data_IF_627521612158
#
_entry.id   IF_627521612158
#
_cell.length_a   1.000
_cell.length_b   1.000
_cell.length_c   1.000
_cell.angle_alpha   90.00
_cell.angle_beta   90.00
_cell.angle_gamma   90.00
#
_symmetry.space_group_name_H-M   'P 1'
#
loop_
_entity.id
_entity.type
_entity.pdbx_description
1 polymer ?
#
# COMPACT_ATOMS: atom_id res chain seq x y z
N UNK A 1 8.37 -1.59 26.11
CA UNK A 1 8.58 -0.83 24.92
C UNK A 1 7.32 -0.72 25.09
N UNK A 2 6.97 0.45 24.37
CA UNK A 2 5.44 1.69 24.30
C UNK A 2 4.90 0.93 23.21
N UNK A 3 3.15 0.80 23.76
CA UNK A 3 2.40 0.18 22.90
C UNK A 3 2.84 0.61 21.35
N UNK A 4 2.51 1.95 20.90
CA UNK A 4 3.15 2.47 19.70
C UNK A 4 4.19 1.89 19.45
N UNK A 5 5.19 1.23 19.81
CA UNK A 5 6.49 0.79 19.08
C UNK A 5 6.25 -0.38 18.77
N UNK A 6 5.28 -1.77 19.44
CA UNK A 6 4.71 -2.65 18.68
C UNK A 6 4.13 -2.63 17.59
N UNK A 7 3.11 -1.65 17.63
CA UNK A 7 2.45 -1.15 16.38
C UNK A 7 2.78 -0.98 15.11
N UNK A 8 3.82 -0.22 15.20
CA UNK A 8 5.26 -0.05 14.11
C UNK A 8 5.61 -1.18 13.46
N UNK A 9 6.12 -1.67 14.65
CA UNK A 9 7.07 -3.19 14.00
C UNK A 9 5.78 -4.33 13.49
N UNK A 10 4.86 -3.93 13.93
CA UNK A 10 3.12 -4.78 13.12
C UNK A 10 2.98 -4.44 11.95
N UNK A 11 3.49 -3.32 11.75
CA UNK A 11 2.87 -2.60 10.13
C UNK A 11 4.37 -2.97 9.56
N UNK A 12 5.65 -2.79 9.88
CA UNK A 12 6.98 -3.53 9.46
C UNK A 12 6.70 -5.09 8.66
N UNK A 13 6.00 -5.37 9.62
CA UNK A 13 5.80 -7.07 9.79
C UNK A 13 4.44 -7.27 8.33
N UNK A 14 3.87 -6.03 8.35
CA UNK A 14 2.70 -6.57 7.34
C UNK A 14 3.56 -6.25 6.02
N UNK A 15 4.17 -5.10 5.74
CA UNK A 15 5.11 -4.27 4.40
C UNK A 15 5.35 -5.57 3.90
N UNK A 16 6.52 -6.48 4.95
CA UNK A 16 7.16 -7.13 4.37
C UNK A 16 6.66 -8.34 4.04
N UNK A 17 4.99 -8.66 4.49
CA UNK A 17 4.61 -9.87 3.90
C UNK A 17 3.78 -9.74 2.69
N UNK A 18 3.42 -8.58 3.02
CA UNK A 18 2.93 -7.74 1.31
C UNK A 18 3.67 -7.74 0.37
N UNK A 19 5.03 -7.30 0.42
CA UNK A 19 5.99 -7.41 0.13
C UNK A 19 6.52 -8.91 -1.32
N UNK A 20 6.97 -9.82 -0.09
CA UNK A 20 6.93 -11.19 -0.28
C UNK A 20 5.22 -11.44 -1.20
N UNK A 21 4.18 -11.29 -0.65
CA UNK A 21 2.99 -11.48 -1.85
C UNK A 21 3.15 -11.10 -3.48
N UNK A 22 3.73 -9.86 -3.55
CA UNK A 22 3.98 -9.31 -5.00
C UNK A 22 5.40 -10.80 -5.77
N UNK A 23 5.89 -11.22 -5.03
CA UNK A 23 6.52 -12.54 -5.41
C UNK A 23 5.96 -13.65 -5.82
N UNK A 24 4.66 -14.07 -5.21
CA UNK A 24 4.57 -15.18 -5.33
C UNK A 24 3.03 -15.53 -6.86
N UNK A 25 3.12 -16.31 -7.01
CA UNK A 25 1.64 -16.45 -7.90
C UNK A 25 1.13 -17.78 -7.52
N UNK A 26 0.90 -17.78 -6.02
CA UNK A 26 -0.44 -18.34 -5.66
C UNK A 26 -0.69 -17.42 -4.40
N UNK A 27 -1.67 -17.62 -3.74
CA UNK A 27 -1.87 -17.39 -2.21
C UNK A 27 -1.67 -18.58 -1.23
N UNK A 28 -1.44 -17.62 0.01
CA UNK A 28 -0.82 -18.55 1.19
C UNK A 28 -2.25 -19.27 1.98
N UNK A 29 -2.81 -19.00 1.65
CA UNK A 29 -4.40 -19.28 2.01
C UNK A 29 -5.24 -20.37 0.78
N UNK A 30 -5.68 -21.16 0.62
CA UNK A 30 -6.68 -22.15 0.47
C UNK A 30 -7.98 -21.31 -0.25
N UNK A 31 -8.28 -20.27 0.84
CA UNK A 31 -9.60 -19.42 0.79
C UNK A 31 -9.79 -18.22 0.48
N UNK A 32 -8.69 -17.69 -0.33
CA UNK A 32 -8.32 -16.79 -1.29
C UNK A 32 -7.54 -16.22 -2.33
N UNK A 33 -7.60 -15.96 -3.36
CA UNK A 33 -6.87 -15.28 -4.54
C UNK A 33 -5.64 -14.71 -3.64
N UNK A 34 -4.60 -14.34 -4.53
CA UNK A 34 -3.50 -13.10 -4.15
C UNK A 34 -4.13 -11.75 -4.37
N UNK A 35 -5.02 -11.56 -5.40
CA UNK A 35 -5.55 -10.26 -5.14
C UNK A 35 -6.14 -9.99 -3.87
N UNK A 36 -7.26 -10.49 -2.92
CA UNK A 36 -8.07 -10.74 -1.78
C UNK A 36 -6.83 -10.25 -0.47
N UNK A 37 -6.34 -11.88 -0.63
CA UNK A 37 -5.05 -11.78 0.53
C UNK A 37 -4.10 -10.24 0.19
N UNK A 38 -3.59 -9.69 -0.64
CA UNK A 38 -3.09 -8.03 -0.76
C UNK A 38 -3.92 -6.82 -0.31
N UNK A 39 -5.20 -7.35 -0.41
CA UNK A 39 -5.79 -6.02 0.10
C UNK A 39 -6.28 -6.48 1.58
N UNK A 40 -6.22 -8.19 2.50
CA UNK A 40 -6.67 -8.17 3.68
C UNK A 40 -5.06 -7.75 4.55
N UNK A 41 -3.55 -7.87 3.56
CA UNK A 41 -2.84 -7.26 3.77
C UNK A 41 -2.81 -5.56 4.14
N UNK A 42 -3.08 -5.23 3.13
CA UNK A 42 -3.00 -3.61 2.95
C UNK A 42 -3.99 -3.44 3.96
N UNK A 43 -5.45 -3.81 4.28
CA UNK A 43 -6.47 -3.09 5.38
C UNK A 43 -5.34 -3.61 7.00
N UNK A 44 -4.42 -4.74 6.74
CA UNK A 44 -3.86 -4.69 8.07
C UNK A 44 -2.60 -3.76 8.27
N UNK A 45 -2.18 -3.12 7.25
CA UNK A 45 -1.37 -2.07 7.18
C UNK A 45 -1.47 -0.85 8.00
N UNK A 46 -2.95 -0.25 6.90
CA UNK A 46 -3.74 0.62 7.73
C UNK A 46 -3.98 0.59 8.81
N UNK A 47 -4.63 -0.18 9.23
CA UNK A 47 -5.07 -0.06 11.22
C UNK A 47 -3.90 -0.55 11.78
N UNK A 48 -2.56 -1.23 11.49
CA UNK A 48 -1.70 -0.98 12.08
C UNK A 48 -1.06 0.50 12.49
N UNK A 49 -1.03 1.32 11.25
CA UNK A 49 -0.59 2.70 11.05
C UNK A 49 -1.43 3.42 12.14
N UNK A 50 -2.99 3.36 11.74
CA UNK A 50 -4.16 4.16 12.64
C UNK A 50 -3.94 3.67 14.19
N UNK A 51 -3.44 2.46 14.36
CA UNK A 51 -3.47 2.03 16.07
C UNK A 51 -1.94 2.83 16.58
N UNK A 52 -0.86 2.55 16.00
CA UNK A 52 1.06 3.44 16.61
C UNK A 52 0.24 4.82 16.47
N UNK A 53 -0.18 5.78 15.98
CA UNK A 53 -0.58 7.23 16.10
C UNK A 53 -1.82 7.22 16.60
N UNK A 54 -3.14 6.49 17.19
CA UNK A 54 -3.79 6.62 17.89
C UNK A 54 -2.91 6.10 19.71
N UNK A 55 -1.93 5.00 19.89
CA UNK A 55 -1.64 4.90 20.83
C UNK A 55 -0.07 5.54 21.19
N UNK A 56 0.21 6.62 20.38
CA UNK A 56 1.06 7.79 20.45
C UNK A 56 0.15 8.89 20.65
N UNK A 57 -0.98 9.05 20.80
CA UNK A 57 -1.58 10.20 21.26
C UNK A 57 -1.62 10.56 22.54
N UNK A 58 -1.22 11.40 22.80
CA UNK A 58 -1.57 12.16 24.21
C UNK A 58 -2.06 13.68 24.14
N UNK A 59 -3.53 14.10 24.31
CA UNK A 59 -3.97 15.39 24.42
C UNK A 59 -3.18 16.59 25.29
N UNK A 60 -2.96 15.56 25.96
CA UNK A 60 -1.69 16.85 27.11
C UNK A 60 -0.48 17.20 26.76
N UNK A 61 -0.09 16.34 25.61
CA UNK A 61 1.57 16.76 24.93
C UNK A 61 1.79 16.38 23.67
N UNK A 62 0.71 16.04 23.37
CA UNK A 62 1.68 15.70 21.64
C UNK A 62 0.40 15.97 20.79
N UNK A 63 -0.78 16.73 21.30
CA UNK A 63 -1.97 16.97 20.56
C UNK A 63 -1.90 18.19 19.15
N UNK A 64 -1.29 18.70 19.30
CA UNK A 64 -0.91 19.45 18.13
C UNK A 64 -0.20 18.88 17.03
N UNK A 65 1.04 18.27 17.38
CA UNK A 65 1.39 16.75 16.70
C UNK A 65 1.06 15.83 15.62
N UNK A 66 -0.44 15.26 16.33
CA UNK A 66 -1.13 14.30 16.29
C UNK A 66 -1.69 15.07 15.02
N UNK A 67 -2.95 16.10 15.24
CA UNK A 67 -3.27 17.26 14.28
C UNK A 67 -2.91 17.46 13.24
N UNK A 68 -2.07 17.54 13.28
CA UNK A 68 -0.80 18.05 11.66
C UNK A 68 -0.81 17.45 11.10
N UNK A 69 -0.57 16.05 11.56
CA UNK A 69 0.47 14.79 10.93
C UNK A 69 -1.55 13.58 10.43
N UNK A 70 -2.40 13.91 10.72
CA UNK A 70 -3.51 13.48 10.45
C UNK A 70 -3.82 14.07 9.25
N UNK A 71 -3.58 15.56 9.48
CA UNK A 71 -3.89 16.34 8.25
C UNK A 71 -2.95 16.62 6.79
N UNK A 72 -1.76 16.20 7.08
CA UNK A 72 -1.25 15.80 6.16
C UNK A 72 -1.08 14.65 5.36
N UNK A 73 -1.61 13.31 5.86
CA UNK A 73 -2.01 12.17 5.84
C UNK A 73 -2.91 11.62 5.47
N UNK A 74 -4.05 12.60 4.78
CA UNK A 74 -5.78 12.30 4.63
C UNK A 74 -6.46 10.62 4.02
N UNK A 75 -5.01 10.45 3.40
CA UNK A 75 -5.20 9.02 2.60
C UNK A 75 -5.27 7.71 3.65
N UNK A 76 -5.00 7.95 5.14
CA UNK A 76 -4.84 7.17 5.82
C UNK A 76 -5.97 7.61 6.90
N UNK A 77 -5.53 8.69 7.71
CA UNK A 77 -6.26 9.04 8.60
C UNK A 77 -7.47 9.89 8.33
N UNK A 78 -8.56 9.94 6.98
CA UNK A 78 -9.01 10.99 7.36
C UNK A 78 -10.66 10.18 7.53
N UNK A 79 -11.74 10.73 8.32
CA UNK A 79 -12.90 9.80 9.02
C UNK A 79 -14.14 9.97 7.92
N UNK A 80 -14.08 10.97 6.99
CA UNK A 80 -15.03 11.42 6.03
C UNK A 80 -15.51 10.38 5.17
N UNK A 81 -16.99 10.32 4.77
CA UNK A 81 -18.06 9.19 4.36
C UNK A 81 -16.98 8.17 3.08
N UNK A 82 -16.06 9.00 2.25
CA UNK A 82 -15.13 8.67 1.70
C UNK A 82 -13.86 9.29 1.78
N UNK A 83 -13.34 8.69 3.13
CA UNK A 83 -12.25 9.19 4.14
C UNK A 83 -11.07 7.91 3.62
N UNK A 84 -10.26 8.00 4.78
CA UNK A 84 -8.99 7.81 4.37
C UNK A 84 -8.67 6.05 4.30
N UNK A 85 -7.92 5.32 3.65
CA UNK A 85 -8.32 4.25 3.82
C UNK A 85 -8.71 3.17 5.08
N UNK A 86 -7.93 3.80 5.70
CA UNK A 86 -8.53 2.99 7.00
C UNK A 86 -10.30 3.37 7.58
N UNK A 87 -10.61 4.06 7.29
CA UNK A 87 -12.14 4.11 7.71
C UNK A 87 -12.99 3.56 6.61
N UNK A 88 -12.46 2.94 5.28
CA UNK A 88 -13.17 2.47 4.40
C UNK A 88 -12.86 1.25 4.39
N UNK A 89 -11.47 0.71 5.01
CA UNK A 89 -11.57 -0.95 5.53
C UNK A 89 -12.09 -1.22 6.49
N UNK A 90 -12.21 -0.13 7.45
CA UNK A 90 -12.93 -1.34 8.90
C UNK A 90 -14.43 -0.52 8.74
N UNK A 91 -15.10 -0.11 7.57
CA UNK A 91 -16.36 0.32 8.07
C UNK A 91 -17.78 0.27 6.49
N UNK A 92 -16.59 0.30 5.70
CA UNK A 92 -17.07 -0.25 3.97
C UNK A 92 -16.94 -1.35 3.76
N UNK A 93 -15.64 -2.02 3.72
CA UNK A 93 -15.15 -2.91 2.89
C UNK A 93 -13.71 -3.42 2.76
N UNK A 94 -13.29 -4.10 1.64
CA UNK A 94 -11.55 -4.22 1.10
C UNK A 94 -11.92 -3.07 0.33
N UNK A 95 -10.16 -2.62 0.36
CA UNK A 95 -10.08 -1.83 -1.08
C UNK A 95 -9.37 -2.23 -2.00
N UNK A 96 -9.85 -1.91 -2.98
CA UNK A 96 -9.39 -3.23 -4.25
C UNK A 96 -8.21 -2.95 -4.48
N UNK A 97 -6.65 -3.79 -4.77
CA UNK A 97 -5.70 -3.49 -4.74
C UNK A 97 -5.50 -4.08 -6.14
N UNK A 98 -5.01 -3.11 -7.31
CA UNK A 98 -4.86 -3.52 -8.81
C UNK A 98 -3.25 -3.76 -8.86
N UNK A 99 -3.24 -4.84 -10.26
CA UNK A 99 -1.48 -4.95 -10.11
C UNK A 99 -1.58 -3.89 -11.62
N UNK A 100 -0.48 -3.34 -11.73
CA UNK A 100 -0.26 -2.21 -13.24
C UNK A 100 0.32 -3.22 -13.63
N UNK A 101 0.37 -5.11 -14.00
CA UNK A 101 0.83 -5.42 -14.95
C UNK A 101 -0.41 -7.02 -15.26
N UNK A 102 -0.25 -7.33 -16.25
CA UNK A 102 -0.94 -8.57 -16.89
C UNK A 102 -0.34 -9.51 -15.88
N UNK A 103 -0.67 -10.67 -15.17
CA UNK A 103 -0.61 -11.95 -14.66
C UNK A 103 -1.17 -13.09 -15.61
N UNK A 104 -1.02 -13.49 -16.32
CA UNK A 104 -1.23 -14.54 -17.18
C UNK A 104 -1.71 -15.48 -16.60
N UNK A 105 -3.24 -16.34 -16.86
CA UNK A 105 -3.55 -17.15 -16.23
C UNK A 105 -2.46 -18.48 -16.63
N UNK A 106 -2.21 -19.70 -15.45
CA UNK A 106 -0.97 -20.72 -15.70
C UNK A 106 -1.42 -21.58 -17.14
N UNK A 107 -0.97 -21.29 -18.09
CA UNK A 107 -1.01 -22.31 -19.25
C UNK A 107 -1.69 -21.60 -20.37
N UNK A 108 -2.36 -19.92 -20.34
CA UNK A 108 -2.81 -19.12 -20.91
C UNK A 108 -2.34 -18.33 -22.30
N UNK A 109 -2.83 -17.93 -23.35
CA UNK A 109 -2.42 -16.84 -24.19
C UNK A 109 -2.29 -15.30 -23.72
N UNK A 110 -1.37 -15.11 -23.99
CA UNK A 110 -1.19 -13.30 -23.74
C UNK A 110 -1.23 -12.48 -24.64
N UNK A 111 -2.45 -11.71 -24.17
CA UNK A 111 -2.44 -10.95 -25.16
C UNK A 111 -2.07 -9.80 -25.41
N UNK A 112 -1.24 -9.18 -25.34
CA UNK A 112 -0.68 -7.57 -25.24
C UNK A 112 -1.24 -6.64 -26.23
N UNK A 113 -1.92 -5.93 -25.62
CA UNK A 113 -2.42 -4.62 -26.33
C UNK A 113 -2.03 -3.73 -26.21
N UNK A 114 -1.17 -3.23 -27.07
CA UNK A 114 -0.47 -2.09 -26.60
C UNK A 114 -0.85 -0.67 -27.12
N UNK A 115 -1.31 0.35 -26.40
CA UNK A 115 -1.92 1.45 -27.03
C UNK A 115 -0.87 2.54 -27.12
N UNK A 116 -0.13 2.37 -28.89
CA UNK A 116 1.11 2.97 -29.05
C UNK A 116 0.09 4.23 -29.99
N UNK A 117 0.68 5.80 -30.17
CA UNK A 117 0.10 6.61 -30.90
C UNK A 117 0.25 5.80 -32.34
N UNK A 118 -0.53 6.07 -33.08
CA UNK A 118 -0.38 5.82 -34.55
C UNK A 118 0.17 6.97 -35.14
N UNK A 119 1.57 6.69 -35.10
CA UNK A 119 2.78 6.64 -35.85
C UNK A 119 3.65 6.00 -35.52
N UNK A 120 3.68 5.53 -36.68
CA UNK A 120 4.93 4.77 -37.57
C UNK A 120 4.71 3.87 -38.46
N UNK A 121 4.60 4.38 -39.61
CA UNK A 121 4.42 3.44 -41.07
C UNK A 121 6.04 3.15 -41.16
N UNK A 122 6.40 2.61 -40.55
CA UNK A 122 7.53 1.69 -40.91
C UNK A 122 7.25 -0.08 -41.32
N UNK A 123 7.69 -0.15 -42.26
CA UNK A 123 7.02 -1.89 -42.77
C UNK A 123 8.25 -2.88 -42.07
N UNK A 124 9.40 -2.41 -41.82
CA UNK A 124 10.48 -3.06 -41.37
C UNK A 124 9.54 -4.01 -39.91
N UNK A 125 9.55 -5.62 -40.27
CA UNK A 125 9.09 -6.22 -38.94
C UNK A 125 10.56 -6.48 -38.77
N UNK A 126 10.92 -6.26 -37.30
CA UNK A 126 12.31 -6.62 -36.71
C UNK A 126 11.55 -7.64 -35.73
N UNK A 127 12.48 -9.13 -36.34
CA UNK A 127 12.19 -10.48 -35.72
C UNK A 127 13.55 -9.76 -34.58
N UNK A 128 13.03 -9.59 -33.49
CA UNK A 128 13.65 -9.84 -32.01
C UNK A 128 12.81 -9.98 -31.30
N UNK A 129 13.79 -11.10 -30.47
CA UNK A 129 13.25 -12.01 -29.19
C UNK A 129 13.32 -10.96 -28.20
N UNK A 130 11.85 -10.12 -27.73
CA UNK A 130 11.41 -9.15 -26.46
C UNK A 130 11.25 -9.91 -25.48
N UNK A 131 12.10 -10.17 -24.37
CA UNK A 131 12.02 -11.15 -23.05
C UNK A 131 11.41 -9.63 -22.59
N UNK A 132 9.81 -9.93 -21.71
CA UNK A 132 8.76 -9.32 -20.95
C UNK A 132 9.33 -9.32 -19.71
N UNK A 133 9.98 -8.33 -18.99
CA UNK A 133 9.81 -8.46 -17.86
C UNK A 133 8.25 -8.01 -17.11
N UNK A 134 7.68 -8.50 -16.31
CA UNK A 134 6.06 -8.59 -15.66
C UNK A 134 6.54 -7.79 -14.20
N UNK A 135 6.61 -6.55 -13.77
CA UNK A 135 6.92 -6.23 -12.25
C UNK A 135 5.71 -6.68 -11.93
N UNK A 136 5.37 -6.97 -10.75
CA UNK A 136 4.50 -7.65 -9.92
C UNK A 136 3.92 -6.43 -9.27
N UNK A 137 3.77 -5.12 -9.13
CA UNK A 137 3.46 -3.65 -8.39
C UNK A 137 2.04 -4.29 -7.78
N UNK A 138 1.64 -4.05 -6.97
CA UNK A 138 0.14 -3.56 -6.53
C UNK A 138 0.28 -2.05 -6.39
N UNK A 139 -0.83 -1.84 -6.65
CA UNK A 139 -1.20 -0.35 -6.63
C UNK A 139 -2.85 -0.33 -5.95
N UNK A 140 -2.71 0.92 -5.10
CA UNK A 140 -3.92 1.16 -4.47
C UNK A 140 -4.16 3.30 -5.03
N UNK A 141 -5.65 2.82 -5.59
CA UNK A 141 -6.47 4.38 -5.89
C UNK A 141 -6.60 5.26 -4.53
N UNK A 142 -6.12 6.55 -4.74
CA UNK A 142 -6.81 7.55 -4.13
C UNK A 142 -7.05 8.96 -4.50
N UNK A 143 -8.35 9.24 -4.76
CA UNK A 143 -8.60 10.66 -5.76
C UNK A 143 -8.44 10.42 -6.46
N UNK A 144 -8.20 9.47 -7.83
CA UNK A 144 -7.87 9.20 -8.68
C UNK A 144 -6.00 8.89 -9.26
N UNK A 145 -5.54 9.23 -8.02
CA UNK A 145 -4.29 8.83 -8.17
C UNK A 145 -3.83 7.09 -7.86
N UNK A 146 -2.87 6.34 -8.69
CA UNK A 146 -2.34 5.39 -7.99
C UNK A 146 -1.15 5.71 -7.44
N UNK A 147 -1.08 5.18 -5.87
CA UNK A 147 0.40 4.50 -5.70
C UNK A 147 0.76 3.30 -5.57
N UNK A 148 2.06 3.14 -5.40
CA UNK A 148 2.20 1.08 -5.38
C UNK A 148 2.23 1.60 -3.72
N UNK A 149 1.81 0.45 -3.03
CA UNK A 149 1.14 0.33 -1.93
C UNK A 149 2.83 0.09 -0.90
N UNK A 150 3.74 -0.69 -1.32
CA UNK A 150 4.67 -0.73 -0.62
C UNK A 150 5.65 0.45 -0.62
N UNK A 151 5.94 1.12 -1.58
CA UNK A 151 6.62 2.37 -1.99
C UNK A 151 6.06 3.29 -0.37
N UNK A 152 4.71 3.55 -0.76
CA UNK A 152 3.95 4.13 -0.19
C UNK A 152 4.10 3.82 1.93
N UNK A 153 3.86 2.75 1.69
CA UNK A 153 3.53 2.30 2.82
C UNK A 153 4.90 2.26 4.15
N UNK A 154 6.03 1.68 3.23
CA UNK A 154 7.50 2.26 3.54
C UNK A 154 8.00 3.54 4.35
N UNK A 155 7.25 4.77 3.15
CA UNK A 155 7.57 5.90 3.16
C UNK A 155 6.68 6.35 4.21
N UNK A 156 5.54 6.03 4.45
CA UNK A 156 4.55 6.02 5.56
C UNK A 156 5.08 5.64 7.25
N UNK A 157 5.57 4.62 7.08
CA UNK A 157 6.05 3.98 8.03
C UNK A 157 7.31 4.73 8.80
N UNK A 158 8.35 5.41 7.60
CA UNK A 158 9.61 5.71 7.97
C UNK A 158 8.90 7.53 8.58
N UNK A 159 7.99 8.22 8.26
CA UNK A 159 7.63 9.20 8.46
C UNK A 159 6.98 9.68 9.95
N UNK A 160 5.89 8.22 10.11
CA UNK A 160 5.33 7.96 11.53
C UNK A 160 6.46 7.71 12.41
N UNK A 161 7.04 6.95 12.19
CA UNK A 161 8.48 6.52 13.32
C UNK A 161 9.46 7.61 13.90
N UNK A 162 9.38 9.04 12.80
CA UNK A 162 10.47 9.52 12.62
C UNK A 162 9.42 10.60 14.00
N UNK A 163 8.29 10.79 13.57
CA UNK A 163 7.34 11.94 14.57
C UNK A 163 7.13 11.11 16.02
N UNK A 164 6.96 9.37 16.14
CA UNK A 164 6.85 8.72 17.57
C UNK A 164 8.18 9.15 18.55
N UNK A 165 9.28 8.95 17.30
CA UNK A 165 10.60 9.37 18.15
C UNK A 165 11.17 10.93 18.44
N UNK A 166 11.09 11.56 17.68
CA UNK A 166 11.38 12.71 17.86
C UNK A 166 10.72 13.23 19.03
N UNK A 167 9.58 12.81 19.33
CA UNK A 167 8.81 13.49 20.45
C UNK A 167 9.08 12.97 21.69
N UNK A 168 9.90 11.57 21.30
CA UNK A 168 10.26 10.99 22.71
C UNK A 168 11.60 11.49 23.36
N UNK A 169 12.38 11.92 22.55
CA UNK A 169 13.97 12.99 22.86
C UNK A 169 13.40 14.02 23.37
N UNK A 170 12.44 14.65 23.26
CA UNK A 170 11.93 16.35 23.80
C UNK A 170 11.09 16.26 25.15
N UNK A 171 11.03 15.01 25.09
CA UNK A 171 10.04 15.52 26.91
C UNK A 171 11.34 15.00 27.70
N UNK A 172 11.68 16.21 28.82
CA UNK A 172 12.32 16.03 29.93
C UNK A 172 12.25 14.89 30.63
#
# INVERSE_FOLDING_TARGET
MKSCHLKLAEAAFFIELFEATQERTESLTRGSDLETEASYLFSAIMNSFYSALDQWRDPATNKKGYEAFVKQNPEIYSHSHFGGWRSTTVHVGHIPITHAGYIPPKGGEVSLVFSAPPKLASTEIVEGRADLTFSPYYYVAYRGELKEVVSFARAHLHKLTVLIEFNEQSLP
#
